data_IF_383122566497
#
_entry.id   IF_383122566497
#
_cell.length_a   1.000
_cell.length_b   1.000
_cell.length_c   1.000
_cell.angle_alpha   90.00
_cell.angle_beta   90.00
_cell.angle_gamma   90.00
#
_symmetry.space_group_name_H-M   'P 1'
#
loop_
_entity.id
_entity.type
_entity.pdbx_description
1 polymer ?
#
# COMPACT_ATOMS: atom_id res chain seq x y z
N UNK A 1 18.61 13.44 -9.75
CA UNK A 1 16.93 13.43 -8.95
C UNK A 1 16.41 13.62 -8.12
N UNK A 2 15.41 13.78 -6.98
CA UNK A 2 15.18 13.45 -5.52
C UNK A 2 14.88 12.17 -5.44
N UNK A 3 15.50 11.50 -4.49
CA UNK A 3 15.28 10.46 -4.19
C UNK A 3 13.67 10.33 -3.39
N UNK A 4 13.47 9.16 -3.82
CA UNK A 4 11.81 8.98 -3.37
C UNK A 4 11.80 8.19 -1.94
N UNK A 5 12.89 7.06 -1.44
CA UNK A 5 12.71 6.58 -0.77
C UNK A 5 14.38 6.15 -0.14
N UNK A 6 14.76 6.31 0.81
CA UNK A 6 16.29 6.22 0.92
C UNK A 6 15.87 5.29 2.49
N UNK A 7 17.16 4.79 2.68
CA UNK A 7 17.64 3.77 4.15
C UNK A 7 18.68 3.92 4.38
N UNK A 8 19.24 4.55 5.53
CA UNK A 8 19.94 4.36 6.10
C UNK A 8 20.72 3.50 7.11
N UNK A 9 21.91 2.65 7.10
CA UNK A 9 22.01 2.18 7.71
C UNK A 9 20.94 0.80 8.55
N UNK A 10 19.74 0.71 7.93
CA UNK A 10 18.89 0.32 8.50
C UNK A 10 19.25 -1.15 9.14
N UNK A 11 18.89 -1.70 10.62
CA UNK A 11 18.92 -2.58 10.99
C UNK A 11 17.61 -3.12 11.70
N UNK A 12 16.86 -4.45 11.57
CA UNK A 12 16.67 -4.89 12.52
C UNK A 12 16.67 -6.52 12.80
N UNK A 13 16.64 -6.61 14.51
CA UNK A 13 16.50 -8.16 14.96
C UNK A 13 15.47 -8.54 15.56
N UNK A 14 15.57 -9.95 15.57
CA UNK A 14 14.52 -10.56 16.35
C UNK A 14 15.62 -11.08 17.89
N UNK A 15 15.52 -10.92 18.57
CA UNK A 15 16.04 -11.12 19.71
C UNK A 15 17.27 -11.19 19.39
N UNK A 16 18.05 -12.34 19.41
CA UNK A 16 19.53 -12.20 18.93
C UNK A 16 19.93 -12.66 17.59
N UNK A 17 18.83 -13.13 16.62
CA UNK A 17 19.08 -13.28 15.17
C UNK A 17 18.83 -11.63 14.43
N UNK A 18 19.96 -11.46 13.66
CA UNK A 18 19.89 -10.38 12.77
C UNK A 18 19.18 -10.05 11.89
N UNK A 19 18.16 -10.46 11.53
CA UNK A 19 17.61 -10.17 10.25
C UNK A 19 17.59 -9.54 9.38
N UNK A 20 18.04 -8.26 9.33
CA UNK A 20 18.63 -7.10 8.31
C UNK A 20 19.44 -6.69 9.65
N UNK A 21 21.16 -6.23 8.71
CA UNK A 21 22.03 -5.61 9.36
C UNK A 21 22.51 -4.64 8.56
N UNK A 22 22.79 -3.47 8.82
CA UNK A 22 23.19 -2.05 7.81
C UNK A 22 22.82 -2.03 6.87
N UNK A 23 21.63 -2.00 6.79
CA UNK A 23 21.58 -2.06 4.78
C UNK A 23 21.59 -0.25 4.66
N UNK A 24 21.76 0.11 3.48
CA UNK A 24 21.36 1.34 3.10
C UNK A 24 21.39 1.02 1.55
N UNK A 25 20.42 2.59 1.25
CA UNK A 25 20.03 1.63 -0.01
C UNK A 25 18.96 3.31 -0.58
N UNK A 26 18.65 3.32 -1.91
CA UNK A 26 18.16 5.00 -2.36
C UNK A 26 17.62 4.54 -3.52
N UNK A 27 16.06 5.15 -4.00
CA UNK A 27 15.42 4.79 -4.72
C UNK A 27 15.08 6.08 -5.49
N UNK A 28 14.93 6.22 -6.55
CA UNK A 28 15.09 7.43 -7.48
C UNK A 28 14.00 7.59 -7.48
N UNK A 29 12.98 8.42 -8.02
CA UNK A 29 11.43 9.10 -8.70
C UNK A 29 11.28 8.10 -9.84
N UNK A 30 10.55 7.27 -10.45
CA UNK A 30 10.36 6.56 -11.34
C UNK A 30 10.97 5.14 -11.48
N UNK A 31 12.31 5.40 -10.69
CA UNK A 31 12.93 3.53 -10.91
C UNK A 31 11.50 2.76 -10.72
N UNK A 32 12.18 1.28 -11.16
CA UNK A 32 11.71 -0.08 -10.84
C UNK A 32 13.18 -0.64 -9.96
N UNK A 33 12.65 -0.66 -8.81
CA UNK A 33 13.77 -1.32 -8.11
C UNK A 33 13.80 -2.79 -7.30
N UNK A 34 14.49 -3.81 -7.69
CA UNK A 34 14.72 -4.68 -7.17
C UNK A 34 15.28 -5.16 -6.24
N UNK A 35 15.12 -5.94 -5.63
CA UNK A 35 16.06 -6.57 -3.94
C UNK A 35 15.62 -7.71 -4.19
N UNK A 36 17.05 -8.66 -4.19
CA UNK A 36 16.91 -10.42 -4.61
C UNK A 36 18.24 -10.56 -3.82
N UNK A 37 18.02 -12.15 -3.27
CA UNK A 37 18.66 -12.42 -2.28
C UNK A 37 17.65 -13.66 -2.28
N UNK A 38 19.09 -14.92 -1.68
CA UNK A 38 18.25 -16.30 -1.37
C UNK A 38 17.06 -16.12 -0.27
N UNK A 39 16.24 -17.36 0.02
CA UNK A 39 15.17 -17.15 1.06
C UNK A 39 16.11 -17.38 2.13
N UNK A 40 15.37 -16.52 3.26
CA UNK A 40 15.89 -16.76 4.46
C UNK A 40 17.19 -14.56 4.95
N UNK A 41 17.33 -14.34 3.51
CA UNK A 41 17.97 -13.11 3.33
C UNK A 41 17.28 -12.07 4.20
N UNK A 42 16.33 -11.84 4.55
CA UNK A 42 15.94 -10.71 5.48
C UNK A 42 14.63 -9.78 4.60
N UNK A 43 14.66 -10.28 3.21
CA UNK A 43 13.77 -9.28 2.22
C UNK A 43 12.47 -8.56 3.01
N UNK A 44 12.05 -9.85 3.09
CA UNK A 44 10.67 -9.72 3.38
C UNK A 44 10.78 -8.44 4.96
N UNK A 45 11.57 -9.43 5.94
CA UNK A 45 11.86 -8.27 6.94
C UNK A 45 12.10 -6.79 6.70
N UNK A 46 13.03 -6.66 5.49
CA UNK A 46 13.18 -5.34 5.36
C UNK A 46 12.23 -4.19 4.58
N UNK A 47 11.30 -5.03 3.63
CA UNK A 47 9.87 -4.48 3.05
C UNK A 47 9.28 -4.42 4.67
N UNK A 48 8.93 -5.06 5.63
CA UNK A 48 7.94 -5.07 6.94
C UNK A 48 8.66 -3.68 7.52
N UNK A 49 9.74 -3.42 7.39
CA UNK A 49 10.20 -2.08 8.50
C UNK A 49 10.45 -1.02 7.57
N UNK A 50 10.17 -1.13 5.76
CA UNK A 50 10.05 0.18 5.42
C UNK A 50 8.46 0.75 5.19
N UNK A 51 7.81 -0.78 5.68
CA UNK A 51 6.38 -0.38 5.39
C UNK A 51 5.94 0.10 6.69
N UNK A 52 6.60 0.11 7.78
CA UNK A 52 6.11 0.53 9.00
C UNK A 52 5.62 -1.49 10.17
N UNK A 53 5.26 -1.96 9.48
CA UNK A 53 4.80 -2.99 9.97
C UNK A 53 6.07 -3.45 11.60
N UNK A 54 7.28 -3.34 10.74
CA UNK A 54 8.47 -3.57 11.87
C UNK A 54 8.82 -2.21 12.37
N UNK A 55 9.20 -2.08 13.39
CA UNK A 55 10.06 -0.90 14.37
C UNK A 55 11.74 -1.60 13.62
N UNK A 56 12.07 -0.58 13.15
CA UNK A 56 14.00 -0.50 13.19
C UNK A 56 14.57 -1.00 14.14
N UNK A 57 15.30 -1.64 14.46
CA UNK A 57 16.47 -1.61 15.95
C UNK A 57 17.51 -0.80 15.78
N UNK A 58 18.10 0.07 14.84
CA UNK A 58 18.63 1.23 14.01
C UNK A 58 18.70 1.65 12.88
N UNK A 59 19.23 2.57 12.49
CA UNK A 59 19.44 3.50 10.78
C UNK A 59 17.62 4.28 10.87
N UNK A 60 17.42 4.91 9.83
CA UNK A 60 16.98 5.42 9.37
C UNK A 60 15.74 5.38 7.78
N UNK A 61 14.92 5.54 8.20
CA UNK A 61 13.85 5.85 6.95
C UNK A 61 13.66 6.75 6.39
N UNK A 62 14.07 7.76 5.21
CA UNK A 62 13.40 8.64 4.34
C UNK A 62 12.71 8.56 3.42
N UNK A 63 11.28 9.02 3.64
CA UNK A 63 10.50 8.72 1.79
C UNK A 63 10.00 10.19 1.66
N UNK A 64 10.07 10.20 0.22
CA UNK A 64 9.96 11.76 -0.26
C UNK A 64 10.52 13.07 0.67
N UNK A 65 11.63 12.75 0.67
CA UNK A 65 12.18 13.76 1.96
C UNK A 65 12.13 13.97 3.52
N UNK A 66 11.17 12.93 4.21
CA UNK A 66 10.73 13.29 5.03
C UNK A 66 10.63 11.67 6.22
N UNK A 67 11.47 11.97 7.54
CA UNK A 67 11.38 10.54 7.98
C UNK A 67 10.16 10.16 8.45
N UNK A 68 10.02 8.69 8.13
CA UNK A 68 9.44 7.76 8.81
C UNK A 68 9.59 6.71 9.37
N UNK A 69 10.94 6.29 10.05
CA UNK A 69 11.28 5.70 10.93
C UNK A 69 10.01 5.23 11.87
N UNK A 70 10.01 4.18 12.48
CA UNK A 70 8.88 3.75 13.20
C UNK A 70 7.66 4.42 13.53
N UNK A 71 7.16 4.96 12.25
CA UNK A 71 5.63 5.17 11.88
C UNK A 71 5.31 4.17 11.83
N UNK A 72 3.67 4.44 11.99
CA UNK A 72 2.83 2.88 11.64
C UNK A 72 2.25 2.55 10.53
N UNK A 73 2.06 1.50 9.99
CA UNK A 73 1.66 1.59 8.62
C UNK A 73 0.54 2.94 7.76
N UNK A 74 -0.53 3.39 8.99
CA UNK A 74 -1.61 3.76 8.43
C UNK A 74 -1.00 5.02 8.31
N UNK A 75 -0.22 5.74 8.64
CA UNK A 75 0.72 6.76 8.40
C UNK A 75 1.78 7.05 7.60
N UNK A 76 2.09 6.26 7.65
CA UNK A 76 3.43 5.95 5.93
C UNK A 76 2.04 5.64 4.67
N UNK A 77 0.51 4.83 4.67
CA UNK A 77 0.13 5.04 3.56
C UNK A 77 -0.63 6.43 3.29
N UNK A 78 -0.46 7.22 4.19
CA UNK A 78 -0.96 8.56 4.13
C UNK A 78 -0.18 9.29 3.43
N UNK A 79 1.57 9.28 3.72
CA UNK A 79 2.42 10.09 2.73
C UNK A 79 2.37 9.50 1.23
N UNK A 80 1.11 8.76 0.98
CA UNK A 80 2.03 7.33 -0.29
C UNK A 80 2.59 6.61 -0.81
N UNK A 81 2.90 5.81 0.28
CA UNK A 81 3.42 4.48 0.09
C UNK A 81 2.85 3.11 0.53
N UNK A 82 2.03 2.67 -0.63
CA UNK A 82 1.18 1.68 -0.98
C UNK A 82 1.88 0.14 -0.78
N UNK A 83 1.62 -0.77 -0.72
CA UNK A 83 2.57 -2.49 0.21
C UNK A 83 1.24 -3.25 -0.66
N UNK A 84 1.55 -3.91 -1.44
CA UNK A 84 0.99 -5.49 -1.83
C UNK A 84 1.50 -6.28 -1.05
N UNK A 85 0.68 -7.68 -0.87
CA UNK A 85 1.46 -8.74 0.22
C UNK A 85 1.26 -10.13 -0.65
N UNK A 86 2.59 -10.36 0.17
CA UNK A 86 2.56 -12.29 -0.73
C UNK A 86 1.20 -12.68 -0.46
N UNK A 87 0.05 -12.70 0.53
CA UNK A 87 -0.68 -13.48 0.46
C UNK A 87 -2.23 -12.32 -0.10
N UNK A 88 -2.26 -12.70 -0.87
CA UNK A 88 -3.86 -12.03 -1.06
C UNK A 88 -5.07 -11.32 -0.19
N UNK A 89 -5.16 -9.95 -0.19
CA UNK A 89 -5.79 -9.13 1.33
C UNK A 89 -6.63 -8.59 0.61
N UNK A 90 -7.38 -9.40 -0.16
CA UNK A 90 -9.65 -8.62 -0.87
C UNK A 90 -10.26 -8.95 0.29
N UNK A 91 -11.48 -8.00 0.71
CA UNK A 91 -12.87 -8.12 0.95
C UNK A 91 -13.00 -9.36 -0.23
N UNK A 92 -13.42 -10.93 0.03
CA UNK A 92 -13.93 -11.70 -0.44
C UNK A 92 -15.05 -11.65 -1.04
N UNK A 93 -16.11 -10.62 0.21
CA UNK A 93 -17.70 -10.68 -0.25
C UNK A 93 -18.03 -9.03 -0.87
N UNK A 94 -16.74 -8.78 -1.38
CA UNK A 94 -17.05 -7.50 -1.98
C UNK A 94 -16.94 -7.52 -3.45
N UNK A 95 -17.41 -6.72 -3.97
CA UNK A 95 -17.27 -6.44 -5.56
C UNK A 95 -15.73 -5.76 -6.37
N UNK A 96 -14.93 -6.26 -7.07
CA UNK A 96 -13.90 -5.60 -7.22
C UNK A 96 -13.83 -3.72 -7.07
N UNK A 97 -14.97 -3.03 -7.87
CA UNK A 97 -15.26 -2.02 -7.70
C UNK A 97 -15.02 -1.60 -6.22
N UNK A 98 -16.00 -1.84 -5.38
CA UNK A 98 -15.90 -1.77 -4.10
C UNK A 98 -14.58 -2.19 -3.27
N UNK A 99 -13.95 -3.36 -3.30
CA UNK A 99 -12.24 -3.26 -3.56
C UNK A 99 -11.05 -2.15 -2.98
N UNK A 100 -11.45 -1.36 -4.58
CA UNK A 100 -10.88 -0.28 -5.25
C UNK A 100 -11.15 0.90 -4.45
N UNK A 101 -12.41 1.02 -4.19
CA UNK A 101 -12.80 2.42 -3.09
C UNK A 101 -12.71 2.44 -2.06
N UNK A 102 -12.30 1.08 -1.34
CA UNK A 102 -11.73 0.92 0.10
C UNK A 102 -9.96 1.68 0.07
N UNK A 103 -9.74 1.82 -1.12
CA UNK A 103 -8.28 2.70 -1.40
C UNK A 103 -8.30 3.88 -1.21
N UNK A 104 -9.30 4.70 -1.44
CA UNK A 104 -9.11 5.73 -1.21
C UNK A 104 -9.87 6.32 0.17
N UNK A 105 -10.25 5.54 1.23
CA UNK A 105 -11.05 5.62 2.63
C UNK A 105 -9.90 6.73 3.18
N UNK A 106 -8.33 6.89 2.68
CA UNK A 106 -8.03 7.38 3.14
C UNK A 106 -7.77 9.17 2.68
N UNK A 107 -8.10 9.29 1.75
CA UNK A 107 -8.05 10.24 0.96
C UNK A 107 -9.86 11.01 1.23
N UNK A 108 -11.15 10.43 1.30
CA UNK A 108 -12.32 11.14 1.79
C UNK A 108 -12.61 12.05 3.02
N UNK A 109 -12.72 12.41 3.10
CA UNK A 109 -12.98 13.55 4.35
C UNK A 109 -14.81 13.11 4.88
N UNK A 110 -15.36 12.09 4.05
CA UNK A 110 -16.62 11.92 5.25
C UNK A 110 -16.16 11.38 6.88
N UNK A 111 -17.03 11.16 7.28
CA UNK A 111 -17.22 11.20 8.92
C UNK A 111 -18.08 9.88 8.36
N UNK A 112 -18.20 9.07 10.05
CA UNK A 112 -19.22 8.53 10.11
C UNK A 112 -20.57 8.76 10.11
N UNK A 113 -20.63 10.08 10.88
CA UNK A 113 -21.69 11.07 10.79
C UNK A 113 -22.55 11.53 9.32
N UNK A 114 -21.03 11.82 8.48
CA UNK A 114 -21.65 12.09 7.47
C UNK A 114 -22.19 11.05 6.14
N UNK A 115 -21.82 10.01 6.99
CA UNK A 115 -22.37 8.89 6.08
C UNK A 115 -23.71 8.36 6.52
N UNK A 116 -24.17 8.29 8.01
CA UNK A 116 -25.33 7.81 8.90
C UNK A 116 -26.45 9.36 8.27
N UNK A 117 -25.89 10.63 7.93
CA UNK A 117 -26.97 11.32 7.26
C UNK A 117 -26.80 11.76 5.85
N UNK A 118 -26.05 11.14 5.20
CA UNK A 118 -26.04 11.07 3.90
C UNK A 118 -25.86 12.62 3.32
N UNK A 119 -25.00 13.22 4.12
CA UNK A 119 -24.66 14.64 3.89
C UNK A 119 -24.00 15.25 2.34
N UNK A 120 -24.17 16.37 2.06
CA UNK A 120 -23.49 16.93 0.64
C UNK A 120 -22.17 16.34 0.69
N UNK A 121 -21.09 16.44 1.22
CA UNK A 121 -20.19 15.54 1.76
C UNK A 121 -19.62 14.63 1.10
N UNK A 122 -20.41 13.57 1.83
CA UNK A 122 -20.87 11.84 1.56
C UNK A 122 -21.17 11.76 0.17
N UNK A 123 -22.18 12.61 -0.98
CA UNK A 123 -22.42 12.15 -2.12
C UNK A 123 -21.16 12.61 -2.96
N UNK A 124 -20.72 13.32 -2.78
CA UNK A 124 -19.25 14.46 -3.03
C UNK A 124 -18.37 13.30 -3.06
N UNK A 125 -17.94 12.62 -1.92
CA UNK A 125 -16.44 11.70 -1.45
C UNK A 125 -16.71 10.49 -2.63
N UNK A 126 -18.13 9.64 -2.41
CA UNK A 126 -19.05 9.15 -2.73
C UNK A 126 -18.71 9.18 -4.59
N UNK A 127 -19.31 10.03 -4.98
CA UNK A 127 -19.00 10.27 -6.79
C UNK A 127 -17.58 10.40 -7.00
N UNK A 128 -16.77 11.21 -6.13
CA UNK A 128 -15.23 11.10 -6.50
C UNK A 128 -14.57 9.44 -6.64
N UNK A 129 -14.84 9.19 -5.65
CA UNK A 129 -14.00 7.51 -5.43
C UNK A 129 -14.80 6.75 -6.21
N UNK A 130 -15.96 6.52 -6.68
CA UNK A 130 -16.42 5.83 -7.91
C UNK A 130 -15.60 6.34 -9.46
N UNK A 131 -15.72 7.53 -9.39
CA UNK A 131 -15.16 8.03 -10.45
C UNK A 131 -13.75 7.39 -10.83
N UNK A 132 -12.99 7.93 -9.47
CA UNK A 132 -11.51 7.63 -9.74
C UNK A 132 -11.50 6.00 -9.63
N UNK A 133 -12.17 5.01 -9.11
CA UNK A 133 -11.75 3.96 -9.16
C UNK A 133 -12.32 3.05 -10.50
N UNK A 134 -13.14 3.66 -11.15
CA UNK A 134 -13.56 3.32 -12.49
C UNK A 134 -12.67 3.68 -13.82
N UNK A 135 -11.74 4.76 -13.51
CA UNK A 135 -10.39 5.43 -14.27
C UNK A 135 -9.67 4.10 -13.90
N UNK A 136 -8.88 3.78 -12.62
CA UNK A 136 -7.96 2.51 -12.19
C UNK A 136 -8.42 1.49 -12.72
N UNK A 137 -9.33 1.10 -13.01
CA UNK A 137 -9.86 -0.03 -13.01
C UNK A 137 -10.05 -0.15 -14.36
N UNK A 138 -10.10 0.74 -15.58
CA UNK A 138 -9.73 1.00 -16.36
C UNK A 138 -8.44 0.43 -17.11
N UNK A 139 -7.83 1.26 -16.49
CA UNK A 139 -6.07 1.84 -16.95
C UNK A 139 -5.32 0.16 -16.25
N UNK A 140 -5.94 -0.54 -15.65
CA UNK A 140 -5.29 -1.83 -15.17
C UNK A 140 -6.10 -3.11 -16.01
N UNK A 141 -6.88 -2.55 -16.87
CA UNK A 141 -8.10 -3.30 -17.48
C UNK A 141 -8.55 -4.65 -16.88
N UNK A 142 -9.37 -4.80 -15.96
CA UNK A 142 -9.90 -4.56 -15.02
C UNK A 142 -11.73 -4.31 -14.88
N UNK A 143 -12.05 -3.35 -15.68
CA UNK A 143 -13.44 -2.70 -15.55
C UNK A 143 -14.47 -3.91 -16.10
N UNK A 144 -14.00 -4.79 -16.81
CA UNK A 144 -15.59 -5.73 -17.35
C UNK A 144 -15.46 -6.45 -15.74
N UNK A 145 -14.69 -6.66 -14.70
CA UNK A 145 -14.75 -7.32 -13.48
C UNK A 145 -15.37 -6.99 -12.51
N UNK A 146 -16.15 -5.51 -12.83
CA UNK A 146 -16.17 -4.21 -11.82
C UNK A 146 -17.20 -4.88 -10.59
N UNK A 147 -18.30 -5.24 -10.89
CA UNK A 147 -19.42 -5.72 -10.35
C UNK A 147 -19.18 -7.52 -9.65
N UNK A 148 -17.99 -8.08 -10.36
CA UNK A 148 -18.20 -9.11 -9.97
C UNK A 148 -16.83 -9.05 -8.25
N UNK A 149 -18.08 -10.48 -7.83
CA UNK A 149 -16.93 -10.82 -6.26
C UNK A 149 -15.88 -10.82 -6.05
N UNK A 150 -15.12 -10.75 -5.24
CA UNK A 150 -13.49 -10.77 -5.16
C UNK A 150 -13.02 -12.43 -5.21
N UNK A 151 -14.21 -12.57 -4.72
CA UNK A 151 -13.70 -14.53 -4.32
C UNK A 151 -14.11 -15.20 -5.61
N UNK A 152 -14.85 -14.86 -6.58
CA UNK A 152 -15.22 -15.33 -8.39
C UNK A 152 -14.02 -15.13 -8.56
N UNK A 153 -13.10 -14.62 -8.58
CA UNK A 153 -11.87 -14.09 -9.69
C UNK A 153 -10.96 -15.07 -9.63
N UNK A 154 -10.38 -15.59 -11.10
CA UNK A 154 -9.24 -15.84 -10.82
C UNK A 154 -7.93 -15.48 -10.08
N UNK A 155 -7.08 -16.26 -9.65
CA UNK A 155 -5.98 -15.82 -8.93
C UNK A 155 -5.28 -14.64 -9.61
N UNK A 156 -5.11 -14.62 -11.03
CA UNK A 156 -4.04 -13.71 -11.33
C UNK A 156 -5.05 -12.02 -11.55
N UNK A 157 -6.12 -13.03 -11.66
CA UNK A 157 -7.15 -11.20 -11.76
C UNK A 157 -7.10 -10.79 -10.25
N UNK A 158 -7.35 -11.48 -8.83
CA UNK A 158 -7.31 -11.25 -7.55
C UNK A 158 -6.28 -10.24 -7.33
N UNK A 159 -4.71 -10.82 -8.25
CA UNK A 159 -3.36 -9.67 -7.94
C UNK A 159 -3.91 -8.87 -8.32
N UNK A 160 -4.53 -8.32 -9.62
CA UNK A 160 -4.35 -6.83 -10.49
C UNK A 160 -5.51 -6.28 -9.62
N UNK A 161 -6.33 -6.86 -8.66
CA UNK A 161 -7.17 -6.13 -7.97
C UNK A 161 -6.73 -5.67 -7.12
N UNK A 162 -5.87 -6.27 -6.21
CA UNK A 162 -5.24 -6.04 -5.30
C UNK A 162 -4.06 -4.82 -5.37
N UNK A 163 -3.55 -4.26 -7.09
CA UNK A 163 -2.19 -3.75 -7.17
C UNK A 163 -3.32 -2.32 -7.34
N UNK A 164 -4.47 -2.42 -7.92
CA UNK A 164 -6.13 -1.01 -8.33
C UNK A 164 -5.89 -0.69 -6.94
N UNK A 165 -6.46 -2.18 -5.86
CA UNK A 165 -6.36 -0.94 -4.36
C UNK A 165 -5.50 -0.10 -4.09
N UNK A 166 -4.06 -0.17 -4.48
CA UNK A 166 -2.89 0.10 -4.22
C UNK A 166 -2.85 1.26 -4.43
N UNK A 167 -3.10 1.38 -5.64
CA UNK A 167 -3.01 2.56 -6.77
C UNK A 167 -4.13 3.90 -6.22
N UNK A 168 -5.23 3.26 -5.64
CA UNK A 168 -6.02 4.18 -5.34
C UNK A 168 -6.02 4.55 -3.75
#
# INVERSE_FOLDING_TARGET
MAAILEARDVSHYFGGLKAVEKVTMRIEQGDIFGVIGPNGAGKTTFFNVCSGIYRPTSGEIIFRGEPITGLPPEKIARKGMARTFQNIQLFKFMTVLENVKIGFHIRTKSTMFSALFRTKQYWQDESFTQEKAIEILDNVGLLTYKDTLANNLPYGIQRKVEIARALA
#
